data_IF_791440775128
#
_entry.id   IF_791440775128
#
_cell.length_a   1.000
_cell.length_b   1.000
_cell.length_c   1.000
_cell.angle_alpha   90.00
_cell.angle_beta   90.00
_cell.angle_gamma   90.00
#
_symmetry.space_group_name_H-M   'P 1'
#
loop_
_entity.id
_entity.type
_entity.pdbx_description
1 polymer ?
#
# COMPACT_ATOMS: atom_id res chain seq x y z
N UNK A 1 1.97 13.53 -15.93
CA UNK A 1 3.65 13.32 -15.89
C UNK A 1 3.94 15.06 -15.84
N UNK A 2 4.68 15.37 -14.75
CA UNK A 2 5.31 16.37 -14.40
C UNK A 2 6.60 16.56 -14.89
N UNK A 3 6.22 17.13 -16.08
CA UNK A 3 8.10 17.57 -16.38
C UNK A 3 8.82 18.66 -15.21
N UNK A 4 9.44 18.36 -14.58
CA UNK A 4 9.93 19.16 -13.22
C UNK A 4 10.68 20.07 -14.16
N UNK A 5 11.18 20.44 -15.31
CA UNK A 5 11.74 21.30 -16.38
C UNK A 5 11.01 22.44 -17.43
N UNK A 6 10.10 21.83 -17.37
CA UNK A 6 9.04 22.20 -17.98
C UNK A 6 7.49 23.37 -17.58
N UNK A 7 7.36 22.66 -16.10
CA UNK A 7 6.33 23.47 -15.32
C UNK A 7 5.02 22.92 -16.19
N UNK A 8 4.72 21.96 -16.66
CA UNK A 8 3.28 21.55 -17.09
C UNK A 8 3.37 20.22 -16.51
N UNK A 9 2.10 19.66 -16.22
CA UNK A 9 1.06 18.79 -15.93
C UNK A 9 -0.09 18.65 -16.50
N UNK A 10 0.37 16.72 -17.12
CA UNK A 10 -1.01 16.11 -17.65
C UNK A 10 -1.26 15.25 -16.81
N UNK A 11 -2.78 14.91 -16.65
CA UNK A 11 -3.40 13.53 -16.08
C UNK A 11 -2.60 12.83 -16.64
N UNK A 12 -2.19 11.73 -15.80
CA UNK A 12 -2.16 10.26 -15.79
C UNK A 12 -3.31 9.36 -15.95
N UNK A 13 -3.76 9.42 -14.76
CA UNK A 13 -4.82 8.87 -14.28
C UNK A 13 -5.66 9.91 -14.10
N UNK A 14 -7.40 9.34 -15.01
CA UNK A 14 -8.37 10.30 -15.02
C UNK A 14 -9.83 9.53 -14.79
N UNK A 15 -9.52 8.54 -14.02
CA UNK A 15 -11.24 8.06 -14.09
C UNK A 15 -12.47 8.46 -13.32
N UNK A 16 -13.40 8.20 -13.85
CA UNK A 16 -14.55 9.58 -12.94
C UNK A 16 -14.46 8.95 -11.57
N UNK A 17 -14.11 8.38 -10.37
CA UNK A 17 -13.64 8.23 -9.29
C UNK A 17 -12.59 9.04 -8.99
N UNK A 18 -12.36 9.66 -7.36
CA UNK A 18 -11.30 10.22 -7.17
C UNK A 18 -10.02 8.70 -7.17
N UNK A 19 -8.92 9.11 -6.84
CA UNK A 19 -7.66 8.41 -8.11
C UNK A 19 -6.76 8.90 -6.34
N UNK A 20 -5.79 8.25 -6.15
CA UNK A 20 -4.85 8.51 -4.69
C UNK A 20 -3.86 7.78 -5.43
N UNK A 21 -2.65 8.46 -5.40
CA UNK A 21 -1.53 7.73 -5.93
C UNK A 21 -0.79 7.89 -4.06
N UNK A 22 0.02 6.55 -4.18
CA UNK A 22 0.40 5.79 -2.86
C UNK A 22 1.76 5.06 -2.79
N UNK A 23 2.40 4.51 -3.89
CA UNK A 23 3.61 4.32 -3.94
C UNK A 23 4.23 3.90 -5.23
N UNK A 24 5.57 4.24 -5.52
CA UNK A 24 6.46 3.69 -6.81
C UNK A 24 7.02 2.56 -6.12
N UNK A 25 7.25 1.66 -7.46
CA UNK A 25 7.96 1.05 -7.42
C UNK A 25 9.78 0.73 -6.93
N UNK A 26 10.60 -0.03 -6.71
CA UNK A 26 11.79 0.30 -6.19
C UNK A 26 12.28 0.29 -7.63
N UNK A 27 12.31 0.31 -8.87
CA UNK A 27 12.65 0.73 -10.17
C UNK A 27 12.22 1.70 -10.54
N UNK A 28 10.93 2.44 -10.44
CA UNK A 28 10.58 3.52 -10.53
C UNK A 28 9.74 3.64 -11.48
N UNK A 29 9.58 2.00 -12.15
CA UNK A 29 9.16 2.33 -13.57
C UNK A 29 7.53 1.98 -13.76
N UNK A 30 7.12 1.87 -11.94
CA UNK A 30 5.74 1.12 -12.32
C UNK A 30 5.26 2.03 -10.65
N UNK A 31 3.90 2.28 -10.46
CA UNK A 31 3.37 2.36 -9.05
C UNK A 31 2.06 1.96 -8.71
N UNK A 32 1.92 2.27 -7.37
CA UNK A 32 0.54 1.94 -6.86
C UNK A 32 -0.48 3.23 -6.66
N UNK A 33 -2.26 3.02 -7.22
CA UNK A 33 -2.41 4.27 -6.78
C UNK A 33 -4.16 3.30 -6.14
N UNK A 34 -4.90 3.74 -5.63
CA UNK A 34 -6.33 4.18 -4.74
C UNK A 34 -6.95 4.40 -5.91
N UNK A 35 -8.22 3.53 -6.63
CA UNK A 35 -9.48 4.31 -7.20
C UNK A 35 -10.59 3.17 -7.28
N UNK A 36 -11.79 4.04 -7.25
CA UNK A 36 -13.23 3.33 -6.94
C UNK A 36 -13.54 3.01 -9.16
N UNK A 37 -12.70 3.80 -9.78
CA UNK A 37 -12.62 3.80 -11.21
C UNK A 37 -13.73 4.37 -11.74
N UNK A 38 -15.10 3.48 -11.80
CA UNK A 38 -16.29 4.55 -12.56
C UNK A 38 -17.60 4.34 -11.64
N UNK A 39 -17.22 3.69 -9.98
CA UNK A 39 -17.86 4.29 -9.27
C UNK A 39 -17.57 5.41 -8.31
N UNK A 40 -18.73 6.48 -8.39
CA UNK A 40 -18.71 8.02 -7.84
C UNK A 40 -19.58 7.58 -7.08
N UNK A 41 -20.07 6.99 -6.27
CA UNK A 41 -20.97 6.67 -5.09
C UNK A 41 -20.11 6.51 -3.77
N UNK A 42 -20.41 7.25 -2.92
CA UNK A 42 -19.59 7.49 -1.63
C UNK A 42 -19.53 6.46 -0.95
N UNK A 43 -19.26 5.34 -0.89
CA UNK A 43 -19.19 3.43 -0.27
C UNK A 43 -17.99 3.20 0.67
N UNK A 44 -18.40 4.58 1.88
CA UNK A 44 -17.77 4.21 3.26
C UNK A 44 -18.19 2.68 3.45
N UNK A 45 -18.50 1.83 2.79
CA UNK A 45 -18.72 0.46 3.73
C UNK A 45 -18.01 -0.64 2.42
N UNK A 46 -17.58 -0.28 1.15
CA UNK A 46 -16.54 -1.30 0.77
C UNK A 46 -15.23 -0.43 0.30
N UNK A 47 -14.70 -1.67 0.84
CA UNK A 47 -12.87 -1.99 0.98
C UNK A 47 -12.30 -0.88 -0.17
N UNK A 48 -11.07 -0.50 0.11
CA UNK A 48 -10.35 -0.32 -0.62
C UNK A 48 -10.26 -0.91 -2.29
N UNK A 49 -9.95 0.07 -3.33
CA UNK A 49 -9.66 -1.44 -4.46
C UNK A 49 -8.03 -0.58 -5.00
N UNK A 50 -7.08 -1.43 -4.96
CA UNK A 50 -5.61 -1.05 -5.77
C UNK A 50 -5.35 -1.55 -6.96
N UNK A 51 -4.51 -0.37 -7.41
CA UNK A 51 -4.14 -0.48 -8.66
C UNK A 51 -2.51 -0.84 -8.61
N UNK A 52 -1.90 -1.15 -9.74
CA UNK A 52 -0.41 -1.14 -10.47
C UNK A 52 -0.52 -0.54 -11.20
N UNK A 53 -0.06 0.14 -11.76
CA UNK A 53 0.32 1.06 -13.04
C UNK A 53 1.57 0.76 -13.62
N UNK A 54 1.41 1.01 -15.04
CA UNK A 54 3.08 0.39 -15.42
C UNK A 54 3.49 1.14 -16.69
N UNK A 55 4.47 1.98 -16.65
CA UNK A 55 4.54 3.49 -17.03
C UNK A 55 5.16 3.08 -18.47
N UNK A 56 5.82 1.55 -19.00
CA UNK A 56 6.05 1.10 -20.04
C UNK A 56 4.97 0.76 -21.11
N UNK A 57 3.69 -0.04 -20.71
CA UNK A 57 3.12 -0.32 -21.00
C UNK A 57 1.51 0.56 -20.81
N UNK A 58 1.36 1.52 -20.11
CA UNK A 58 0.56 2.93 -20.21
C UNK A 58 -0.74 1.67 -19.90
N UNK A 59 -0.71 0.68 -18.98
CA UNK A 59 -1.57 -0.31 -18.24
C UNK A 59 -1.89 -0.14 -16.87
N UNK A 60 -3.04 -0.46 -16.61
CA UNK A 60 -3.51 -0.61 -14.76
C UNK A 60 -3.97 -1.80 -15.12
N UNK A 61 -3.57 -2.45 -13.46
CA UNK A 61 -3.89 -3.70 -13.08
C UNK A 61 -4.54 -4.15 -11.62
N UNK A 62 -5.42 -4.30 -11.00
CA UNK A 62 -6.01 -4.27 -9.83
C UNK A 62 -5.07 -5.34 -9.28
N UNK A 63 -5.18 -5.30 -8.06
CA UNK A 63 -4.26 -6.19 -6.99
C UNK A 63 -5.04 -6.49 -5.82
N UNK A 64 -4.45 -7.71 -5.32
CA UNK A 64 -5.23 -7.93 -3.86
C UNK A 64 -6.69 -7.51 -3.75
N UNK A 65 -7.29 -8.34 -4.94
CA UNK A 65 -8.73 -8.52 -5.32
C UNK A 65 -9.41 -9.16 -4.03
N UNK A 66 -8.47 -10.66 -3.35
CA UNK A 66 -9.36 -11.09 -3.01
C UNK A 66 -8.74 -10.80 -0.87
N UNK A 67 -8.33 -9.85 -0.93
CA UNK A 67 -8.26 -9.22 0.14
C UNK A 67 -9.11 -8.50 0.50
N UNK A 68 -10.34 -8.96 2.05
CA UNK A 68 -11.33 -8.35 2.35
C UNK A 68 -11.64 -7.89 3.26
N UNK A 69 -10.01 -6.48 3.47
CA UNK A 69 -10.08 -5.64 4.70
C UNK A 69 -9.47 -4.01 3.42
N UNK A 70 -9.37 -3.21 3.87
CA UNK A 70 -8.86 -1.74 3.38
C UNK A 70 -7.22 -2.29 3.86
N UNK A 71 -6.59 -1.73 2.55
CA UNK A 71 -5.29 -1.94 2.49
C UNK A 71 -4.67 -0.75 2.35
N UNK A 72 -3.93 -0.12 3.79
CA UNK A 72 -3.24 0.94 3.74
C UNK A 72 -1.22 0.79 3.21
N UNK A 73 -1.42 0.96 2.07
CA UNK A 73 -0.07 1.16 1.77
C UNK A 73 1.01 2.07 2.66
N UNK A 74 2.00 1.08 2.72
CA UNK A 74 2.66 1.84 3.76
C UNK A 74 3.94 1.56 2.63
N UNK A 75 4.69 0.62 2.18
CA UNK A 75 5.90 1.04 1.22
C UNK A 75 5.82 -0.48 -0.39
N UNK A 76 6.64 -0.17 -0.91
CA UNK A 76 6.80 -0.70 -1.87
C UNK A 76 8.48 -1.18 -2.43
N UNK A 77 8.91 -1.64 -2.03
CA UNK A 77 10.44 -1.96 -2.38
C UNK A 77 10.79 -3.69 -2.28
N UNK A 78 12.18 -3.85 -3.08
CA UNK A 78 12.64 -5.32 -3.51
C UNK A 78 11.55 -6.49 -3.19
N UNK A 79 11.55 -6.50 -1.40
CA UNK A 79 10.94 -7.25 -1.23
C UNK A 79 9.54 -8.03 -1.22
N UNK A 80 8.63 -6.77 -2.36
CA UNK A 80 7.24 -6.27 -2.03
C UNK A 80 6.52 -4.80 -1.80
N UNK A 81 5.01 -5.13 -2.31
CA UNK A 81 4.36 -4.60 -1.48
C UNK A 81 3.87 -4.49 0.13
N UNK A 82 4.36 -3.81 0.72
CA UNK A 82 3.79 -3.46 2.00
C UNK A 82 2.79 -2.70 2.24
N UNK A 83 1.89 -3.44 3.21
CA UNK A 83 0.14 -2.50 3.60
C UNK A 83 -0.42 -2.73 4.87
N UNK A 84 -0.72 -1.70 6.13
CA UNK A 84 -1.71 -2.67 6.82
C UNK A 84 -2.85 -2.72 6.41
N UNK A 85 -3.33 -3.48 7.39
CA UNK A 85 -4.91 -3.87 7.14
C UNK A 85 -5.23 -4.68 8.74
N UNK A 86 -6.93 -3.87 9.10
CA UNK A 86 -7.23 -4.52 10.30
C UNK A 86 -7.80 -5.85 10.29
N UNK A 87 -7.79 -6.56 11.11
CA UNK A 87 -8.42 -7.89 10.47
C UNK A 87 -9.17 -8.33 11.98
N UNK A 88 -10.59 -8.12 12.26
CA UNK A 88 -11.31 -8.31 13.45
C UNK A 88 -10.71 -7.80 14.94
N UNK A 89 -10.00 -7.73 15.83
CA UNK A 89 -9.84 -6.89 16.72
C UNK A 89 -7.97 -6.54 16.67
N UNK A 90 -7.57 -7.18 15.27
CA UNK A 90 -5.68 -7.08 15.40
C UNK A 90 -5.83 -6.09 14.33
N UNK A 91 -4.56 -5.44 14.11
CA UNK A 91 -4.11 -4.76 12.98
C UNK A 91 -2.19 -4.92 12.41
N UNK A 92 -2.74 -5.58 11.16
CA UNK A 92 -1.23 -6.09 11.22
C UNK A 92 -0.56 -5.17 9.42
N UNK A 93 1.06 -5.34 9.95
CA UNK A 93 1.69 -5.42 8.10
C UNK A 93 1.45 -7.06 7.89
N UNK A 94 0.80 -6.83 6.42
CA UNK A 94 1.01 -7.89 5.00
C UNK A 94 1.96 -7.11 4.07
N UNK A 95 2.60 -8.66 3.41
CA UNK A 95 3.23 -8.28 2.70
C UNK A 95 3.16 -9.09 0.76
N UNK A 96 2.31 -8.54 0.35
CA UNK A 96 1.97 -8.81 -1.30
C UNK A 96 3.31 -8.73 -1.86
N UNK A 97 3.59 -10.07 -2.69
CA UNK A 97 4.43 -10.43 -3.99
C UNK A 97 3.64 -9.64 -4.95
N UNK A 98 4.61 -8.58 -5.88
CA UNK A 98 3.73 -7.79 -7.34
C UNK A 98 3.76 -9.06 -8.36
N UNK A 99 4.15 -10.00 -8.43
CA UNK A 99 4.06 -11.05 -9.45
C UNK A 99 3.26 -11.73 -9.88
N UNK A 100 2.89 -12.28 -8.74
CA UNK A 100 1.55 -13.44 -8.37
C UNK A 100 0.03 -13.07 -7.37
N UNK A 101 1.05 -12.32 -6.74
CA UNK A 101 -0.48 -11.68 -5.78
C UNK A 101 -0.04 -12.33 -4.59
N UNK A 102 0.71 -12.94 -4.18
CA UNK A 102 0.65 -13.60 -3.15
C UNK A 102 0.77 -12.90 -1.65
N UNK A 103 -0.41 -12.96 -0.58
CA UNK A 103 -0.74 -12.25 0.62
C UNK A 103 0.61 -12.98 2.02
N UNK A 104 0.84 -12.84 2.84
CA UNK A 104 1.26 -13.09 3.54
C UNK A 104 1.46 -11.99 4.71
N UNK A 105 0.92 -12.43 6.34
CA UNK A 105 1.04 -11.43 7.19
C UNK A 105 2.56 -11.40 7.87
N UNK A 106 3.23 -10.42 7.67
CA UNK A 106 4.43 -10.06 8.55
C UNK A 106 4.34 -10.63 9.63
N UNK A 107 4.87 -11.48 10.75
CA UNK A 107 4.89 -11.65 11.96
C UNK A 107 5.97 -10.89 13.07
N UNK A 108 4.78 -9.91 13.54
CA UNK A 108 5.38 -9.19 14.70
C UNK A 108 4.96 -9.18 15.98
N UNK A 109 5.57 -8.93 17.39
CA UNK A 109 5.30 -8.92 18.50
C UNK A 109 3.96 -8.03 19.22
N UNK A 110 2.93 -7.85 18.70
CA UNK A 110 2.24 -7.42 18.68
C UNK A 110 0.98 -7.36 18.26
N UNK A 111 -0.20 -6.89 18.84
CA UNK A 111 -1.46 -7.37 18.47
C UNK A 111 -1.99 -5.88 17.74
N UNK A 112 -1.57 -5.00 17.80
CA UNK A 112 -1.87 -3.68 17.04
C UNK A 112 -0.95 -2.83 16.20
N UNK A 113 -1.03 -2.94 15.17
CA UNK A 113 0.17 -1.90 14.88
C UNK A 113 -0.04 -0.66 14.08
N UNK A 114 0.03 0.13 14.90
CA UNK A 114 -0.37 1.62 14.20
C UNK A 114 0.00 2.61 13.16
N UNK A 115 1.62 2.29 12.72
CA UNK A 115 1.93 2.88 11.84
C UNK A 115 3.88 2.07 11.23
N UNK A 116 3.65 1.90 9.92
CA UNK A 116 5.31 1.16 9.88
C UNK A 116 6.01 1.88 8.35
N UNK A 117 6.79 1.88 8.38
CA UNK A 117 7.81 2.64 7.80
C UNK A 117 9.21 1.93 6.89
N UNK A 118 9.46 1.14 6.60
CA UNK A 118 10.96 0.68 5.92
C UNK A 118 11.84 1.74 5.44
N UNK A 119 13.23 1.15 5.40
CA UNK A 119 14.59 1.63 5.01
C UNK A 119 14.59 1.58 4.06
N UNK A 120 14.98 3.17 2.97
CA UNK A 120 14.97 2.92 1.42
C UNK A 120 15.57 1.49 0.63
N UNK A 121 16.26 0.63 1.44
CA UNK A 121 16.65 -0.67 0.96
C UNK A 121 16.18 -1.75 1.39
N UNK A 122 14.90 -1.45 1.87
CA UNK A 122 13.94 -2.55 2.68
C UNK A 122 14.11 -3.30 3.45
N UNK A 123 15.66 -2.82 4.99
CA UNK A 123 16.49 -4.09 4.99
C UNK A 123 15.51 -4.08 6.39
N UNK A 124 15.27 -2.60 6.90
CA UNK A 124 14.78 -2.40 8.11
C UNK A 124 13.46 -1.68 8.47
N UNK A 125 12.63 -2.19 9.22
CA UNK A 125 10.91 -1.90 9.69
C UNK A 125 11.31 -0.98 10.72
N UNK A 126 10.83 -0.02 10.96
CA UNK A 126 10.35 0.83 11.98
C UNK A 126 8.77 0.95 12.29
N UNK A 127 8.60 0.75 13.59
CA UNK A 127 6.84 0.85 13.63
C UNK A 127 6.13 0.70 15.20
N UNK A 128 4.99 1.35 15.06
CA UNK A 128 4.73 1.47 16.19
C UNK A 128 3.17 0.19 16.57
N UNK A 129 3.69 -0.21 17.91
CA UNK A 129 2.62 -0.97 18.21
C UNK A 129 2.11 -1.34 19.60
N UNK A 130 0.98 -2.37 19.89
CA UNK A 130 0.77 -2.80 20.95
C UNK A 130 0.17 -3.63 21.08
N UNK A 131 0.55 -4.79 22.55
CA UNK A 131 -0.53 -5.79 22.85
C UNK A 131 -1.89 -5.01 23.17
N UNK A 132 -3.57 -5.56 23.83
CA UNK A 132 -4.62 -5.15 23.29
C UNK A 132 -4.21 -4.50 25.21
N UNK A 133 -3.89 -5.27 26.27
CA UNK A 133 -3.51 -4.93 27.36
C UNK A 133 -2.37 -4.02 27.78
N UNK A 134 -1.65 -3.31 26.75
CA UNK A 134 -0.30 -2.79 26.46
C UNK A 134 -0.62 -1.28 25.75
N UNK A 135 0.68 -0.09 26.15
CA UNK A 135 0.83 0.92 25.60
C UNK A 135 1.45 0.61 24.39
N UNK A 136 1.59 1.84 23.03
CA UNK A 136 1.62 1.95 21.75
C UNK A 136 3.25 2.09 22.39
N UNK A 137 4.29 1.51 21.91
CA UNK A 137 5.55 1.85 21.93
C UNK A 137 5.83 1.40 20.38
N UNK A 138 7.53 1.66 20.26
CA UNK A 138 8.33 2.24 18.61
C UNK A 138 9.17 0.63 19.05
N UNK A 139 9.31 0.25 17.93
CA UNK A 139 9.73 -0.96 17.73
C UNK A 139 10.56 -1.09 16.24
N UNK A 140 11.76 -1.68 16.35
CA UNK A 140 12.71 -1.96 14.91
C UNK A 140 12.73 -3.43 14.85
N UNK A 141 12.23 -3.70 13.39
CA UNK A 141 11.99 -5.19 13.26
C UNK A 141 13.11 -5.21 12.06
N UNK A 142 13.84 -6.41 12.13
CA UNK A 142 14.71 -6.49 11.37
C UNK A 142 14.36 -7.88 10.13
N UNK A 143 13.96 -8.01 9.46
CA UNK A 143 13.38 -9.05 8.38
C UNK A 143 14.80 -10.08 7.97
#
# INVERSE_FOLDING_TARGET
MLDITARTSTPLIANPSSDDFLAWSPEGDKFIYASNVNDTTPNFYTNNRLFIYDMASHSSREIATDFDEDKFVTSWNKKGIFFMASQKTKAGVFQMDPSNGRIEQVSLPVDIVGNASYTKDGSVMAFSGRAFDGLSEIYIGND
#
